data_IF_259559644570
#
_entry.id   IF_259559644570
#
_cell.length_a   1.000
_cell.length_b   1.000
_cell.length_c   1.000
_cell.angle_alpha   90.00
_cell.angle_beta   90.00
_cell.angle_gamma   90.00
#
_symmetry.space_group_name_H-M   'P 1'
#
loop_
_entity.id
_entity.type
_entity.pdbx_description
1 polymer ?
#
# COMPACT_ATOMS: atom_id res chain seq x y z
N UNK A 1 26.37 19.76 -102.51
CA UNK A 1 25.00 18.66 -102.87
C UNK A 1 25.52 18.07 -101.36
N UNK A 2 24.12 18.11 -100.72
CA UNK A 2 23.03 17.56 -99.49
C UNK A 2 23.53 16.18 -99.32
N UNK A 3 23.57 15.82 -97.83
CA UNK A 3 22.45 15.26 -96.83
C UNK A 3 22.93 15.65 -95.67
N UNK A 4 22.20 16.04 -95.21
CA UNK A 4 21.72 15.71 -93.56
C UNK A 4 21.03 14.76 -93.18
N UNK A 5 21.26 14.30 -92.30
CA UNK A 5 19.84 13.30 -91.61
C UNK A 5 20.69 13.41 -89.74
N UNK A 6 19.70 14.34 -89.38
CA UNK A 6 19.46 14.13 -87.88
C UNK A 6 19.24 12.79 -87.36
N UNK A 7 19.62 12.48 -86.66
CA UNK A 7 19.30 10.97 -85.41
C UNK A 7 18.81 11.31 -84.45
N UNK A 8 17.75 11.75 -84.55
CA UNK A 8 16.79 12.08 -82.90
C UNK A 8 17.12 10.98 -82.03
N UNK A 9 17.94 10.78 -80.77
CA UNK A 9 17.47 9.86 -79.91
C UNK A 9 16.46 10.31 -78.96
N UNK A 10 15.72 9.11 -78.99
CA UNK A 10 14.35 9.28 -78.32
C UNK A 10 14.45 8.60 -76.85
N UNK A 11 14.60 9.80 -76.02
CA UNK A 11 15.18 9.57 -74.84
C UNK A 11 13.51 9.01 -73.82
N UNK A 12 13.36 7.50 -73.91
CA UNK A 12 11.97 7.14 -72.63
C UNK A 12 12.63 7.51 -71.39
N UNK A 13 12.10 8.36 -71.19
CA UNK A 13 12.17 8.63 -69.39
C UNK A 13 11.59 7.31 -68.55
N UNK A 14 12.25 6.79 -67.84
CA UNK A 14 11.76 5.74 -66.99
C UNK A 14 11.13 6.19 -65.59
N UNK A 15 10.03 6.72 -65.54
CA UNK A 15 9.50 6.74 -64.00
C UNK A 15 10.09 5.34 -62.84
N UNK A 16 10.68 5.82 -62.40
CA UNK A 16 10.65 5.21 -61.13
C UNK A 16 9.92 5.41 -60.25
N UNK A 17 8.84 4.12 -60.01
CA UNK A 17 7.73 4.54 -59.26
C UNK A 17 8.23 3.82 -57.86
N UNK A 18 8.34 5.15 -56.80
CA UNK A 18 8.49 4.46 -55.60
C UNK A 18 7.67 3.88 -54.69
N UNK A 19 7.60 2.94 -54.23
CA UNK A 19 6.98 2.08 -52.77
C UNK A 19 7.09 2.79 -51.50
N UNK A 20 5.96 3.81 -51.81
CA UNK A 20 5.61 4.74 -50.99
C UNK A 20 4.63 3.99 -50.21
N UNK A 21 4.17 3.11 -50.32
CA UNK A 21 2.76 2.09 -49.79
C UNK A 21 3.34 1.44 -48.73
N UNK A 22 4.31 0.32 -48.46
CA UNK A 22 4.80 -0.42 -47.65
C UNK A 22 5.34 0.22 -46.25
N UNK A 23 5.84 1.44 -45.95
CA UNK A 23 6.11 2.00 -44.85
C UNK A 23 5.10 2.56 -44.42
N UNK A 24 3.93 2.90 -44.86
CA UNK A 24 2.82 3.60 -44.62
C UNK A 24 1.92 2.43 -43.48
N UNK A 25 1.80 1.07 -43.95
CA UNK A 25 1.30 0.50 -43.83
C UNK A 25 2.04 -0.78 -42.35
N UNK A 26 3.35 -0.23 -42.74
CA UNK A 26 3.96 -0.72 -41.34
C UNK A 26 4.09 0.05 -40.25
N UNK A 27 4.16 1.44 -40.54
CA UNK A 27 3.57 3.06 -39.52
C UNK A 27 2.40 2.59 -38.63
N UNK A 28 1.34 2.03 -39.84
CA UNK A 28 0.07 1.96 -39.05
C UNK A 28 -0.46 0.99 -38.47
N UNK A 29 0.32 -0.12 -38.97
CA UNK A 29 0.56 -1.83 -37.55
C UNK A 29 1.10 -1.20 -36.81
N UNK A 30 2.44 -1.10 -36.78
CA UNK A 30 2.98 -0.28 -35.49
C UNK A 30 2.64 0.46 -34.42
N UNK A 31 2.00 1.23 -34.89
CA UNK A 31 0.36 2.58 -34.36
C UNK A 31 -0.33 1.27 -33.44
N UNK A 32 -1.06 0.36 -34.25
CA UNK A 32 -1.77 -0.37 -33.75
C UNK A 32 -2.04 -1.55 -32.37
N UNK A 33 -0.16 -1.55 -32.76
CA UNK A 33 0.53 -2.62 -31.52
C UNK A 33 0.59 -1.94 -30.49
N UNK A 34 1.10 -0.29 -30.78
CA UNK A 34 1.48 0.39 -29.24
C UNK A 34 0.06 0.27 -28.77
N UNK A 35 -0.98 0.83 -29.52
CA UNK A 35 -2.52 0.84 -28.90
C UNK A 35 -3.18 -0.29 -28.35
N UNK A 36 -2.64 -1.56 -28.31
CA UNK A 36 -3.37 -2.66 -28.06
C UNK A 36 -2.08 -3.15 -26.70
N UNK A 37 -1.11 -2.67 -26.15
CA UNK A 37 -0.52 -2.66 -25.21
C UNK A 37 -1.67 -2.36 -23.99
N UNK A 38 -1.88 -3.47 -23.17
CA UNK A 38 -3.30 -3.17 -22.18
C UNK A 38 -1.92 -2.36 -21.12
N UNK A 39 -2.01 -1.13 -20.88
CA UNK A 39 -2.22 -0.40 -19.89
C UNK A 39 -2.06 -1.07 -18.71
N UNK A 40 -0.77 -1.49 -18.31
CA UNK A 40 -0.79 -2.15 -17.16
C UNK A 40 -1.26 -1.35 -15.53
N UNK A 41 -2.90 -1.35 -15.64
CA UNK A 41 -3.26 -0.82 -14.45
C UNK A 41 -3.02 -1.05 -13.08
N UNK A 42 -1.57 -0.11 -12.31
CA UNK A 42 -1.37 -0.01 -11.28
C UNK A 42 -2.55 -0.35 -10.47
N UNK A 43 -2.63 -1.03 -9.76
CA UNK A 43 -4.00 -1.63 -9.27
C UNK A 43 -3.75 -0.94 -7.31
N UNK A 44 -4.54 -0.27 -6.74
CA UNK A 44 -4.45 0.53 -5.65
C UNK A 44 -3.69 -0.57 -4.62
N UNK A 45 -2.24 -0.81 -3.85
CA UNK A 45 -1.40 -1.02 -2.96
C UNK A 45 -1.44 0.01 -1.88
N UNK A 46 -1.58 -1.16 -0.36
CA UNK A 46 -1.45 -0.46 0.56
C UNK A 46 -0.38 -1.34 1.56
N UNK A 47 0.25 -0.78 2.43
CA UNK A 47 0.77 -1.66 3.46
C UNK A 47 0.17 -2.62 4.20
N UNK A 48 1.24 -3.75 4.54
CA UNK A 48 0.38 -4.48 5.47
C UNK A 48 -0.36 -3.54 7.02
N UNK A 49 0.90 -2.53 7.47
CA UNK A 49 -0.08 -2.15 8.81
C UNK A 49 -0.79 -1.29 8.42
N UNK A 50 -1.64 -1.10 7.17
CA UNK A 50 -2.93 -0.48 6.85
C UNK A 50 -3.57 -1.71 6.68
N UNK A 51 -4.28 -2.42 7.65
CA UNK A 51 -5.02 -3.27 7.38
C UNK A 51 -6.21 -3.66 8.61
N UNK A 52 -7.26 -4.55 7.85
CA UNK A 52 -8.34 -4.88 9.51
C UNK A 52 -7.67 -4.47 11.05
N UNK A 53 -8.44 -4.54 11.34
CA UNK A 53 -7.93 -4.63 13.08
C UNK A 53 -6.99 -3.53 13.62
N UNK A 54 -6.57 -2.46 12.38
CA UNK A 54 -5.49 -1.34 13.14
C UNK A 54 -6.00 -0.62 14.10
N UNK A 55 -4.75 0.12 14.59
CA UNK A 55 -5.14 1.17 15.44
C UNK A 55 -4.30 2.12 15.17
N UNK A 56 -4.92 3.90 14.78
CA UNK A 56 -4.51 4.94 14.66
C UNK A 56 -3.90 5.39 15.92
N UNK A 57 -2.92 6.01 15.90
CA UNK A 57 -2.43 6.88 17.19
C UNK A 57 -3.01 7.83 17.66
N UNK A 58 -4.01 7.95 18.92
CA UNK A 58 -4.25 9.38 19.29
C UNK A 58 -4.01 10.57 19.12
N UNK A 59 -4.42 11.71 19.00
CA UNK A 59 -3.89 13.10 19.09
C UNK A 59 -2.74 13.59 18.30
N UNK A 60 -2.80 12.48 17.42
CA UNK A 60 -1.84 13.10 16.51
C UNK A 60 -2.15 13.28 15.25
N UNK A 61 -1.34 13.75 14.00
CA UNK A 61 -1.79 13.22 12.55
C UNK A 61 -1.51 11.85 11.83
N UNK A 62 -1.80 11.23 11.59
CA UNK A 62 -1.72 9.62 11.06
C UNK A 62 -1.91 9.69 9.87
N UNK A 63 -0.54 9.26 9.13
CA UNK A 63 -0.47 9.06 7.61
C UNK A 63 -1.26 7.83 7.15
N UNK A 64 -1.72 7.67 6.23
CA UNK A 64 -2.26 6.72 4.96
C UNK A 64 -1.55 6.83 3.90
N UNK A 65 -0.96 5.55 3.80
CA UNK A 65 -0.02 5.61 2.63
C UNK A 65 0.15 4.46 1.76
N UNK A 66 -0.04 4.44 -0.06
CA UNK A 66 0.13 3.29 0.00
C UNK A 66 0.72 3.62 -1.60
N UNK A 67 0.47 3.00 -3.21
CA UNK A 67 0.82 3.01 -4.35
C UNK A 67 -0.19 3.01 -5.31
N UNK A 68 -0.47 3.71 -6.33
CA UNK A 68 -1.23 3.58 -7.30
C UNK A 68 -1.05 3.91 -8.66
N UNK A 69 -1.40 3.90 -9.77
CA UNK A 69 -1.28 4.76 -10.81
C UNK A 69 -0.87 6.30 -10.61
N UNK A 70 0.41 6.36 -11.78
CA UNK A 70 0.70 7.71 -11.37
C UNK A 70 -0.61 8.73 -11.99
N UNK A 71 -0.67 9.68 -11.12
CA UNK A 71 -1.37 10.99 -11.66
C UNK A 71 -3.17 10.53 -10.77
N UNK A 72 -3.18 9.00 -10.36
CA UNK A 72 -4.53 8.65 -9.92
C UNK A 72 -3.94 9.30 -8.64
N UNK A 73 -5.79 10.27 -8.35
CA UNK A 73 -6.88 10.84 -7.17
C UNK A 73 -6.74 9.81 -6.09
N UNK A 74 -6.21 9.74 -4.76
CA UNK A 74 -6.23 8.57 -3.97
C UNK A 74 -6.99 9.15 -2.73
N UNK A 75 -8.53 8.88 -2.84
CA UNK A 75 -9.15 9.96 -1.37
C UNK A 75 -9.84 8.86 -0.63
N UNK A 76 -8.98 9.18 0.91
CA UNK A 76 -8.95 8.29 2.02
C UNK A 76 -10.34 9.18 3.08
N UNK A 77 -11.17 8.12 3.85
CA UNK A 77 -12.28 8.61 4.34
C UNK A 77 -12.00 7.49 5.89
N UNK A 78 -12.19 8.37 7.22
CA UNK A 78 -12.17 8.30 8.17
C UNK A 78 -12.85 9.01 9.47
N UNK A 79 -13.71 8.55 9.90
CA UNK A 79 -14.20 9.51 11.30
C UNK A 79 -14.80 10.38 10.77
N UNK A 80 -15.34 11.08 9.86
CA UNK A 80 -15.71 11.58 9.45
C UNK A 80 -15.06 13.16 8.65
N UNK A 81 -13.65 12.40 8.88
CA UNK A 81 -12.63 13.49 7.74
C UNK A 81 -12.42 12.67 6.24
N UNK A 82 -12.74 13.66 5.08
CA UNK A 82 -12.47 13.15 4.01
C UNK A 82 -11.17 13.89 3.70
N UNK A 83 -9.63 12.76 3.02
CA UNK A 83 -8.65 13.78 2.59
C UNK A 83 -8.33 13.19 1.42
N UNK A 84 -7.43 13.16 0.71
CA UNK A 84 -7.13 13.09 -0.56
C UNK A 84 -5.58 13.55 -0.96
N UNK A 85 -4.99 12.90 -1.99
CA UNK A 85 -4.03 13.27 -1.95
C UNK A 85 -3.68 12.51 -3.64
N UNK A 86 -2.62 13.15 -4.56
CA UNK A 86 -2.36 12.61 -6.02
C UNK A 86 -1.11 11.49 -5.91
N UNK A 87 -1.24 10.39 -6.48
CA UNK A 87 -0.12 9.65 -6.87
C UNK A 87 0.97 9.89 -7.69
N UNK A 88 1.86 9.81 -7.28
CA UNK A 88 3.47 11.07 -7.91
C UNK A 88 3.93 9.73 -9.05
N UNK A 89 4.79 10.35 -9.47
CA UNK A 89 5.57 9.67 -10.66
C UNK A 89 5.81 7.79 -10.25
N UNK A 90 6.31 8.35 -9.20
CA UNK A 90 6.61 6.96 -8.73
C UNK A 90 5.35 5.40 -8.35
N UNK A 91 4.13 6.60 -8.54
CA UNK A 91 2.66 6.18 -7.79
C UNK A 91 2.76 5.86 -6.33
N UNK A 92 3.63 6.84 -5.36
CA UNK A 92 3.72 7.43 -4.13
C UNK A 92 2.67 7.72 -4.19
N UNK A 93 1.47 6.90 -2.76
CA UNK A 93 0.56 8.80 -2.16
C UNK A 93 0.41 8.84 -1.06
N UNK A 94 0.33 9.58 -0.48
CA UNK A 94 -0.15 9.77 1.19
C UNK A 94 -0.70 11.03 1.55
N UNK A 95 -1.67 10.45 2.39
CA UNK A 95 -2.87 11.33 3.09
C UNK A 95 -2.71 11.55 4.51
N UNK A 96 -2.49 12.38 4.95
CA UNK A 96 -2.62 13.04 6.43
C UNK A 96 -3.89 13.21 7.31
N UNK A 97 -5.03 11.96 8.25
CA UNK A 97 -5.62 12.22 8.55
C UNK A 97 -5.61 13.52 10.09
N UNK A 98 -6.44 14.07 10.13
CA UNK A 98 -6.30 14.91 11.37
C UNK A 98 -6.17 14.55 12.62
N UNK A 99 -5.25 15.11 13.71
CA UNK A 99 -5.77 14.38 15.18
C UNK A 99 -6.95 13.74 15.18
N UNK A 100 -7.15 12.60 16.03
CA UNK A 100 -8.64 12.25 16.51
C UNK A 100 -8.63 11.90 18.02
N UNK A 101 -9.40 11.80 18.76
CA UNK A 101 -9.34 11.18 20.33
C UNK A 101 -9.51 9.93 19.73
N UNK A 102 -9.15 9.62 21.09
CA UNK A 102 -9.24 8.07 21.47
C UNK A 102 -10.73 7.61 21.29
N UNK A 103 -11.14 6.37 20.29
CA UNK A 103 -12.29 5.70 20.20
C UNK A 103 -12.29 4.08 20.00
N UNK A 104 -12.99 3.60 20.91
CA UNK A 104 -12.96 2.36 21.02
C UNK A 104 -13.86 1.51 20.30
N UNK A 105 -14.73 2.52 19.61
CA UNK A 105 -15.65 1.66 19.00
C UNK A 105 -15.27 1.72 17.33
N UNK A 106 -15.46 0.43 16.89
CA UNK A 106 -14.48 0.01 15.36
C UNK A 106 -15.59 1.00 14.38
N UNK A 107 -14.51 1.26 13.86
CA UNK A 107 -14.90 2.32 12.93
C UNK A 107 -14.11 1.12 11.31
N UNK A 108 -14.71 1.80 9.84
CA UNK A 108 -14.20 1.44 8.55
C UNK A 108 -13.66 2.58 8.24
N UNK A 109 -12.15 2.49 7.38
CA UNK A 109 -11.45 3.67 6.63
C UNK A 109 -12.20 3.05 5.69
N UNK A 110 -12.05 3.88 4.48
CA UNK A 110 -12.15 3.94 3.25
C UNK A 110 -11.37 4.52 2.65
N UNK A 111 -10.34 3.19 1.39
CA UNK A 111 -9.85 4.48 0.70
C UNK A 111 -9.97 3.96 -0.84
N UNK A 112 -10.11 4.92 -1.78
CA UNK A 112 -10.38 5.13 -3.24
C UNK A 112 -9.67 5.68 -4.18
N UNK A 113 -9.29 4.97 -4.89
CA UNK A 113 -8.51 5.22 -5.96
C UNK A 113 -8.98 4.54 -7.54
N UNK A 114 -7.91 3.62 -7.78
CA UNK A 114 -8.01 3.05 -8.99
C UNK A 114 -8.82 2.02 -8.74
N UNK A 115 -9.24 1.40 -7.45
CA UNK A 115 -10.46 0.66 -6.98
C UNK A 115 -10.44 1.02 -5.59
N UNK A 116 -11.23 0.32 -4.77
CA UNK A 116 -11.91 0.50 -3.21
C UNK A 116 -10.91 -0.32 -2.58
N UNK A 117 -11.05 0.48 -1.46
CA UNK A 117 -10.33 -0.64 -0.47
C UNK A 117 -10.85 0.00 0.48
N UNK A 118 -11.27 -1.23 1.65
CA UNK A 118 -12.25 -0.85 2.90
C UNK A 118 -11.32 -1.27 4.31
N UNK A 119 -11.25 -1.23 5.01
CA UNK A 119 -10.34 -1.73 6.44
C UNK A 119 -11.16 -1.60 7.12
N UNK A 120 -11.23 -2.63 7.93
CA UNK A 120 -12.12 -3.02 8.86
C UNK A 120 -11.84 -3.16 10.48
N UNK A 121 -12.66 -2.51 10.98
CA UNK A 121 -12.36 -2.73 12.24
C UNK A 121 -10.80 -1.76 12.96
N UNK A 122 -10.43 -0.39 12.62
CA UNK A 122 -10.12 0.58 12.75
C UNK A 122 -10.59 1.15 14.10
N UNK A 123 -9.47 1.35 15.38
CA UNK A 123 -9.81 1.83 16.42
C UNK A 123 -8.98 3.13 16.33
N UNK A 124 -8.62 4.48 17.51
CA UNK A 124 -8.07 4.81 17.89
C UNK A 124 -7.53 4.95 18.63
N UNK A 125 -6.58 5.32 19.36
CA UNK A 125 -5.71 4.65 21.14
C UNK A 125 -4.30 4.78 20.62
N UNK A 126 -3.86 4.32 22.08
CA UNK A 126 -2.37 4.35 22.06
C UNK A 126 -1.64 2.98 21.20
N UNK A 127 -0.49 3.54 20.43
CA UNK A 127 0.07 2.41 19.78
C UNK A 127 1.63 2.49 20.09
N UNK A 128 1.84 1.59 20.76
CA UNK A 128 3.22 1.09 21.36
C UNK A 128 4.32 0.20 20.22
N UNK A 129 4.95 0.61 20.04
CA UNK A 129 6.22 0.26 19.34
C UNK A 129 7.31 -0.54 19.98
N UNK A 130 6.80 -2.11 20.62
CA UNK A 130 8.02 -2.88 21.26
C UNK A 130 8.88 -3.83 20.20
N UNK A 131 10.82 -3.04 20.64
CA UNK A 131 11.24 -2.66 19.55
C UNK A 131 12.59 -3.30 20.62
N UNK A 132 14.03 -4.09 20.21
CA UNK A 132 15.15 -4.66 20.85
C UNK A 132 15.96 -5.92 20.37
N UNK A 133 16.68 -6.33 21.62
CA UNK A 133 17.02 -7.63 21.18
C UNK A 133 16.11 -8.67 21.50
N UNK A 134 17.14 -9.70 21.64
CA UNK A 134 16.27 -11.09 21.79
C UNK A 134 15.09 -11.23 22.94
N UNK A 135 15.14 -10.41 24.43
CA UNK A 135 14.14 -10.39 24.95
C UNK A 135 12.85 -9.46 24.43
N UNK A 136 12.89 -8.94 23.23
CA UNK A 136 11.88 -8.54 23.47
C UNK A 136 11.31 -9.16 22.05
N UNK A 137 12.31 -10.40 21.62
CA UNK A 137 11.60 -11.48 20.41
C UNK A 137 10.80 -12.67 21.51
N UNK A 138 10.81 -12.70 22.46
CA UNK A 138 10.32 -13.78 23.36
C UNK A 138 8.82 -13.66 23.28
N UNK A 139 8.30 -14.56 22.84
CA UNK A 139 6.45 -14.42 22.55
C UNK A 139 6.14 -15.07 24.59
N UNK A 140 5.01 -15.56 24.88
CA UNK A 140 4.27 -15.81 25.71
C UNK A 140 4.68 -17.20 25.45
N UNK A 141 4.83 -17.75 24.59
CA UNK A 141 4.51 -19.52 24.17
C UNK A 141 5.95 -20.17 24.94
N UNK A 142 6.73 -19.11 24.90
CA UNK A 142 8.08 -19.21 25.59
C UNK A 142 8.62 -19.36 26.98
N UNK A 143 7.47 -18.56 28.23
CA UNK A 143 7.01 -17.78 28.96
C UNK A 143 6.51 -18.96 29.99
N UNK A 144 7.20 -19.61 31.09
CA UNK A 144 6.76 -20.21 32.54
C UNK A 144 5.37 -20.17 32.66
N UNK A 145 4.91 -18.98 32.73
CA UNK A 145 3.35 -18.98 32.78
C UNK A 145 2.27 -18.74 31.65
N UNK A 146 3.03 -19.00 30.33
CA UNK A 146 2.62 -18.30 28.86
C UNK A 146 1.47 -18.82 28.61
N UNK A 147 0.30 -20.15 29.11
CA UNK A 147 -0.42 -20.72 29.31
C UNK A 147 -1.81 -19.69 29.90
N UNK A 148 -1.51 -19.63 31.05
CA UNK A 148 -2.19 -18.81 32.02
C UNK A 148 -2.47 -17.37 31.22
N UNK A 149 -1.21 -16.40 30.81
CA UNK A 149 -1.59 -15.21 30.89
C UNK A 149 -1.98 -15.02 29.25
N UNK A 150 -1.92 -16.13 28.39
CA UNK A 150 -2.50 -16.58 27.36
C UNK A 150 -4.14 -16.47 27.26
N UNK A 151 -4.75 -17.79 28.13
CA UNK A 151 -5.98 -17.66 29.11
C UNK A 151 -6.68 -16.12 29.44
N UNK A 152 -5.71 -15.32 29.69
CA UNK A 152 -6.18 -14.47 30.51
C UNK A 152 -5.84 -12.99 29.10
N UNK A 153 -5.42 -13.54 27.91
CA UNK A 153 -5.45 -12.75 26.97
C UNK A 153 -6.27 -12.01 26.36
N UNK A 154 -7.88 -12.15 26.96
CA UNK A 154 -8.95 -11.79 25.88
C UNK A 154 -9.32 -10.35 26.51
N UNK A 155 -8.72 -9.71 25.83
CA UNK A 155 -8.77 -8.23 26.16
C UNK A 155 -9.37 -6.98 24.88
N UNK A 156 -10.73 -6.97 24.89
CA UNK A 156 -11.36 -6.61 23.49
C UNK A 156 -10.75 -5.34 22.82
N UNK A 157 -9.96 -4.50 23.42
CA UNK A 157 -9.89 -3.27 22.76
C UNK A 157 -8.28 -3.63 22.26
N UNK A 158 -7.20 -4.35 22.81
CA UNK A 158 -5.86 -4.64 22.40
C UNK A 158 -5.90 -4.87 20.69
N UNK A 159 -4.89 -4.11 20.34
CA UNK A 159 -4.52 -4.84 18.72
C UNK A 159 -3.13 -5.22 18.76
N UNK A 160 -3.47 -6.58 17.82
CA UNK A 160 -1.46 -7.22 17.81
C UNK A 160 -0.83 -7.22 16.61
N UNK A 161 0.21 -6.35 16.14
CA UNK A 161 0.85 -6.81 14.76
C UNK A 161 2.37 -7.16 15.10
N UNK A 162 2.84 -8.37 14.48
CA UNK A 162 4.25 -8.98 14.49
C UNK A 162 4.89 -8.14 13.37
N UNK A 163 6.46 -7.48 13.33
CA UNK A 163 6.94 -7.66 12.15
C UNK A 163 7.91 -8.74 12.12
N UNK A 164 7.88 -9.43 11.28
CA UNK A 164 8.81 -10.45 11.14
C UNK A 164 10.28 -10.23 10.80
N UNK A 165 11.54 -10.87 11.68
CA UNK A 165 12.50 -10.56 11.33
C UNK A 165 13.21 -10.55 10.38
N UNK A 166 13.66 -9.63 9.74
CA UNK A 166 14.35 -9.67 8.24
C UNK A 166 16.10 -9.22 8.05
N UNK A 167 16.71 -10.26 7.87
CA UNK A 167 17.74 -9.68 8.06
C UNK A 167 18.12 -9.18 6.60
N UNK A 168 18.40 -7.20 6.42
CA UNK A 168 18.45 -7.13 5.04
C UNK A 168 19.45 -5.44 5.58
N UNK A 169 20.07 -5.16 4.09
CA UNK A 169 20.69 -3.61 4.07
C UNK A 169 19.92 -2.96 3.69
N UNK A 170 18.62 -2.78 3.03
CA UNK A 170 17.50 -2.21 2.14
C UNK A 170 17.15 -1.71 3.35
N UNK A 171 15.90 -0.43 3.13
CA UNK A 171 14.93 0.21 3.64
C UNK A 171 13.88 -0.68 3.11
N UNK A 172 13.04 -1.58 4.34
CA UNK A 172 11.57 -2.05 3.38
C UNK A 172 10.95 -0.96 3.64
N UNK A 173 10.00 -0.70 2.54
CA UNK A 173 8.68 -0.23 2.77
C UNK A 173 6.98 -1.26 2.94
N UNK A 174 7.03 -2.39 3.36
CA UNK A 174 6.07 -2.90 3.37
C UNK A 174 6.95 -4.32 4.46
N UNK A 175 6.11 -5.43 4.83
CA UNK A 175 6.27 -6.28 5.79
C UNK A 175 5.12 -7.50 5.70
N UNK A 176 5.44 -8.71 5.68
CA UNK A 176 4.40 -9.52 5.73
C UNK A 176 3.82 -9.79 7.23
N UNK A 177 2.18 -9.00 7.42
CA UNK A 177 1.89 -9.51 8.90
C UNK A 177 0.61 -9.01 8.66
N UNK A 178 -0.04 -9.16 9.89
CA UNK A 178 -1.56 -8.70 9.93
C UNK A 178 -1.87 -8.03 11.59
N UNK A 179 -2.77 -7.36 11.50
CA UNK A 179 -2.93 -6.93 12.49
C UNK A 179 -4.36 -7.72 13.22
N UNK A 180 -4.09 -8.16 14.87
CA UNK A 180 -5.25 -9.29 15.30
C UNK A 180 -5.73 -8.53 16.89
N UNK A 181 -6.75 -8.81 16.85
CA UNK A 181 -7.70 -8.55 18.39
C UNK A 181 -6.58 -9.71 19.64
N UNK A 182 -6.91 -9.21 20.29
CA UNK A 182 -5.87 -10.20 21.50
C UNK A 182 -7.02 -10.79 22.24
N UNK A 183 -6.56 -12.36 21.59
CA UNK A 183 -7.55 -13.40 22.28
C UNK A 183 -6.31 -14.59 22.49
N UNK A 184 -6.73 -15.73 23.23
CA UNK A 184 -6.15 -17.21 23.97
C UNK A 184 -5.54 -17.45 22.51
N UNK A 185 -5.40 -17.68 21.23
CA UNK A 185 -5.27 -17.85 20.42
C UNK A 185 -4.53 -16.69 19.51
N UNK A 186 -3.98 -15.73 20.00
CA UNK A 186 -3.45 -14.74 18.86
C UNK A 186 -2.07 -14.13 19.91
N UNK A 187 -3.08 -13.94 21.14
CA UNK A 187 -1.68 -13.86 22.55
C UNK A 187 -0.06 -14.50 22.20
N UNK A 188 -0.40 -16.15 22.44
CA UNK A 188 0.82 -16.35 21.94
C UNK A 188 1.76 -16.22 21.34
N UNK A 189 1.75 -15.59 20.15
CA UNK A 189 2.30 -15.13 19.00
C UNK A 189 3.05 -13.96 19.09
N UNK A 190 2.40 -12.92 20.23
CA UNK A 190 2.58 -12.27 20.15
C UNK A 190 4.02 -11.64 21.40
N UNK A 191 5.04 -10.70 21.49
CA UNK A 191 5.84 -10.30 22.25
C UNK A 191 5.66 -10.44 23.49
N UNK A 192 5.98 -11.13 24.47
CA UNK A 192 6.13 -11.14 25.96
C UNK A 192 5.59 -9.56 26.39
N UNK A 193 6.52 -8.63 26.22
CA UNK A 193 6.67 -7.55 26.55
C UNK A 193 5.46 -6.47 25.85
N UNK A 194 4.80 -6.89 24.89
CA UNK A 194 4.22 -6.06 24.14
C UNK A 194 2.86 -6.25 24.98
N UNK A 195 2.16 -7.88 25.54
CA UNK A 195 1.05 -8.12 26.42
C UNK A 195 1.03 -7.86 27.89
N UNK A 196 2.39 -7.61 28.55
CA UNK A 196 2.47 -7.03 29.46
C UNK A 196 2.27 -5.04 29.76
N UNK A 197 2.55 -4.58 28.52
CA UNK A 197 2.47 -3.60 28.94
C UNK A 197 0.91 -2.89 28.08
N UNK A 198 0.43 -3.26 28.29
CA UNK A 198 -1.20 -3.65 27.51
C UNK A 198 -2.11 -3.64 28.23
N UNK A 199 -1.47 -4.19 29.58
CA UNK A 199 -2.38 -4.79 30.27
C UNK A 199 -2.17 -3.67 31.91
N UNK A 200 -0.72 -3.57 31.94
CA UNK A 200 -0.41 -2.06 32.77
C UNK A 200 -1.09 -0.54 32.08
N UNK A 201 -1.71 -0.63 30.88
CA UNK A 201 -1.47 0.51 30.61
C UNK A 201 -3.72 0.54 30.51
N UNK A 202 -3.55 -0.44 30.74
CA UNK A 202 -5.73 -0.44 30.51
C UNK A 202 -5.77 -0.19 32.39
N UNK A 203 -5.06 -0.91 32.95
CA UNK A 203 -4.95 -0.49 34.73
C UNK A 203 -5.14 1.11 34.91
N UNK A 204 -3.94 1.67 34.09
CA UNK A 204 -4.05 3.10 34.32
C UNK A 204 -4.57 4.24 33.57
N UNK A 205 -5.57 3.42 32.80
CA UNK A 205 -6.69 4.30 32.19
C UNK A 205 -7.78 4.28 32.44
N UNK A 206 -8.08 3.23 33.69
CA UNK A 206 -9.29 3.09 33.94
C UNK A 206 -9.53 3.81 35.29
N UNK A 207 -8.23 4.61 35.94
CA UNK A 207 -8.47 5.29 36.64
C UNK A 207 -8.06 6.97 36.73
N UNK A 208 -8.04 7.09 34.73
CA UNK A 208 -8.06 8.18 34.52
C UNK A 208 -9.17 8.91 34.32
N UNK A 209 -10.52 8.22 33.54
CA UNK A 209 -11.82 8.45 33.43
C UNK A 209 -12.62 7.86 34.60
N UNK A 210 -12.83 8.49 36.00
CA UNK A 210 -13.53 8.11 37.00
C UNK A 210 -13.45 9.74 37.43
#
# INVERSE_FOLDING_TARGET
MNHDTSNAMNYKSARLSRPASRWRLLFVLAAWVLALTPALRAELKIPAIISDHMVLQQQQANPIWGWDAPGTKVTVTFAGQTKSAQAGADGKWTVKLDPLPANETPQTLTIEGSNKREIQDVLVGEVWMCSGQSNMGFTLNGDWNGDIEAAASKIPNLRLIKVPQVGTQELQTDFKGQWRSSTPESAPLSARSASFSADTSNASWASRSA
#
